data_IF_509590311850
#
_entry.id   IF_509590311850
#
_cell.length_a   1.000
_cell.length_b   1.000
_cell.length_c   1.000
_cell.angle_alpha   90.00
_cell.angle_beta   90.00
_cell.angle_gamma   90.00
#
_symmetry.space_group_name_H-M   'P 1'
#
loop_
_entity.id
_entity.type
_entity.pdbx_description
1 polymer ?
#
# COMPACT_ATOMS: atom_id res chain seq x y z
N UNK A 1 25.12 -54.28 11.22
CA UNK A 1 24.01 -54.47 11.63
C UNK A 1 22.76 -54.28 10.70
N UNK A 2 22.22 -55.39 9.97
CA UNK A 2 20.79 -54.85 9.43
C UNK A 2 19.84 -54.41 10.40
N UNK A 3 18.71 -53.35 10.28
CA UNK A 3 17.88 -53.38 11.38
C UNK A 3 17.10 -54.16 10.89
N UNK A 4 16.15 -54.76 11.68
CA UNK A 4 14.69 -55.71 11.29
C UNK A 4 13.44 -54.59 11.06
N UNK A 5 13.01 -55.30 10.18
CA UNK A 5 11.71 -54.87 9.51
C UNK A 5 10.83 -53.66 10.25
N UNK A 6 10.49 -54.49 11.76
CA UNK A 6 9.77 -53.53 12.68
C UNK A 6 10.77 -52.11 12.70
N UNK A 7 11.77 -51.83 12.85
CA UNK A 7 12.80 -50.81 13.05
C UNK A 7 12.71 -50.54 11.74
N UNK A 8 12.71 -50.57 10.56
CA UNK A 8 12.64 -49.60 9.06
C UNK A 8 11.39 -49.13 9.04
N UNK A 9 10.21 -50.14 9.44
CA UNK A 9 8.96 -49.62 9.20
C UNK A 9 8.23 -48.44 10.00
N UNK A 10 8.98 -48.77 11.57
CA UNK A 10 9.11 -47.20 12.06
C UNK A 10 9.69 -46.09 12.00
N UNK A 11 11.05 -46.18 11.17
CA UNK A 11 11.48 -45.13 10.43
C UNK A 11 10.92 -44.68 9.47
N UNK A 12 10.20 -45.57 8.58
CA UNK A 12 9.66 -44.70 7.52
C UNK A 12 8.42 -44.26 7.92
N UNK A 13 7.57 -44.85 8.67
CA UNK A 13 6.16 -43.68 9.47
C UNK A 13 7.16 -42.26 9.85
N UNK A 14 8.01 -42.55 10.85
CA UNK A 14 8.71 -41.54 11.35
C UNK A 14 8.80 -40.27 10.24
N UNK A 15 9.53 -40.82 8.96
CA UNK A 15 10.12 -39.74 7.78
C UNK A 15 8.70 -39.65 7.06
N UNK A 16 7.57 -39.92 6.85
CA UNK A 16 6.27 -39.84 6.22
C UNK A 16 5.57 -37.98 7.39
N UNK A 17 5.75 -38.34 8.57
CA UNK A 17 4.95 -37.49 9.13
C UNK A 17 5.86 -36.46 9.50
N UNK A 18 7.29 -36.86 9.58
CA UNK A 18 7.86 -34.98 9.35
C UNK A 18 7.97 -34.78 8.29
N UNK A 19 7.71 -35.38 7.00
CA UNK A 19 7.60 -34.49 5.61
C UNK A 19 6.21 -33.86 5.96
N UNK A 20 4.83 -34.79 6.23
CA UNK A 20 4.01 -34.04 5.87
C UNK A 20 3.77 -32.58 7.42
N UNK A 21 4.82 -32.91 8.21
CA UNK A 21 4.19 -31.69 9.07
C UNK A 21 5.25 -30.27 8.72
N UNK A 22 6.68 -30.90 8.21
CA UNK A 22 6.85 -29.66 7.20
C UNK A 22 6.65 -28.99 5.95
N UNK A 23 5.59 -29.80 5.52
CA UNK A 23 4.78 -29.62 4.04
C UNK A 23 3.29 -28.49 4.65
N UNK A 24 3.16 -28.94 5.87
CA UNK A 24 2.01 -28.21 6.20
C UNK A 24 2.25 -26.97 6.65
N UNK A 25 3.40 -26.66 7.77
CA UNK A 25 3.90 -25.58 7.93
C UNK A 25 4.34 -24.59 6.75
N UNK A 26 5.19 -25.39 5.60
CA UNK A 26 5.32 -24.71 4.52
C UNK A 26 4.19 -23.81 4.03
N UNK A 27 3.02 -24.45 4.21
CA UNK A 27 1.46 -24.11 3.28
C UNK A 27 1.25 -23.17 4.18
N UNK A 28 1.12 -23.34 5.58
CA UNK A 28 0.51 -21.79 6.79
C UNK A 28 1.27 -21.23 6.33
N UNK A 29 2.86 -20.80 6.17
CA UNK A 29 3.81 -19.66 6.18
C UNK A 29 3.30 -18.82 4.59
N UNK A 30 3.44 -19.53 3.70
CA UNK A 30 2.79 -19.67 2.41
C UNK A 30 1.96 -18.64 1.89
N UNK A 31 0.66 -19.28 2.94
CA UNK A 31 -0.39 -18.50 3.06
C UNK A 31 -0.87 -17.31 3.73
N UNK A 32 0.16 -17.72 4.83
CA UNK A 32 0.19 -15.65 6.07
C UNK A 32 1.17 -14.75 4.85
N UNK A 33 1.90 -15.11 3.73
CA UNK A 33 2.37 -14.41 3.64
C UNK A 33 1.73 -13.52 2.20
N UNK A 34 0.83 -14.87 1.52
CA UNK A 34 -0.19 -14.29 0.15
C UNK A 34 -1.02 -13.06 0.89
N UNK A 35 -1.55 -13.49 2.24
CA UNK A 35 -2.85 -12.78 2.68
C UNK A 35 -2.16 -11.84 2.61
N UNK A 36 -1.23 -11.32 3.37
CA UNK A 36 -0.49 -9.75 4.02
C UNK A 36 -0.14 -9.31 2.40
N UNK A 37 0.40 -9.81 1.24
CA UNK A 37 0.67 -8.77 0.08
C UNK A 37 -1.14 -9.00 -0.64
N UNK A 38 -1.68 -9.36 -0.48
CA UNK A 38 -3.18 -9.30 -0.84
C UNK A 38 -3.53 -8.16 -0.38
N UNK A 39 -3.61 -8.02 1.15
CA UNK A 39 -3.83 -6.97 2.05
C UNK A 39 -3.05 -5.78 1.71
N UNK A 40 -2.23 -5.58 1.00
CA UNK A 40 -1.46 -4.63 0.79
C UNK A 40 -1.44 -4.28 -0.40
N UNK A 41 -2.20 -4.89 -1.26
CA UNK A 41 -2.62 -4.41 -2.48
C UNK A 41 -3.73 -4.31 -2.61
N UNK A 42 -5.00 -5.00 -1.67
CA UNK A 42 -5.98 -3.99 -1.40
C UNK A 42 -6.00 -3.05 -0.80
N UNK A 43 -4.98 -2.26 0.10
CA UNK A 43 -4.81 -1.19 0.39
C UNK A 43 -4.63 -0.17 -0.76
N UNK A 44 -3.33 -0.53 -1.73
CA UNK A 44 -3.39 0.08 -2.74
C UNK A 44 -4.39 0.94 -3.84
N UNK A 45 -5.53 -0.33 -3.93
CA UNK A 45 -6.65 -0.40 -4.93
C UNK A 45 -7.72 0.57 -3.65
N UNK A 46 -8.01 0.18 -2.72
CA UNK A 46 -8.60 1.44 -1.98
C UNK A 46 -8.26 2.72 -1.95
N UNK A 47 -7.31 2.94 -2.05
CA UNK A 47 -6.59 4.39 -1.83
C UNK A 47 -6.93 5.00 -3.33
N UNK A 48 -6.43 4.49 -4.49
CA UNK A 48 -6.54 5.08 -5.74
C UNK A 48 -8.23 5.28 -5.96
N UNK A 49 -8.84 4.21 -5.48
CA UNK A 49 -10.36 4.24 -5.82
C UNK A 49 -11.21 5.93 -4.35
N UNK A 50 -10.26 6.10 -4.12
CA UNK A 50 -11.11 6.85 -2.82
C UNK A 50 -10.13 8.51 -2.63
N UNK A 51 -9.40 8.53 -4.27
CA UNK A 51 -8.72 9.29 -3.38
C UNK A 51 -9.87 11.27 -3.39
N UNK A 52 -10.72 11.11 -4.08
CA UNK A 52 -11.87 12.31 -3.65
C UNK A 52 -12.59 12.16 -2.56
N UNK A 53 -12.39 11.50 -1.96
CA UNK A 53 -12.85 11.26 -0.73
C UNK A 53 -12.41 11.62 0.78
N UNK A 54 -12.90 11.52 2.40
CA UNK A 54 -11.87 12.19 3.18
C UNK A 54 -11.72 10.53 4.13
N UNK A 55 -10.42 10.63 2.83
CA UNK A 55 -9.63 9.49 3.32
C UNK A 55 -8.66 9.11 4.53
N UNK A 56 -9.01 8.10 5.13
CA UNK A 56 -8.09 8.19 6.88
C UNK A 56 -8.08 7.00 6.59
N UNK A 57 -7.11 6.19 7.53
CA UNK A 57 -6.50 5.18 7.89
C UNK A 57 -7.82 3.88 8.19
N UNK A 58 -8.20 4.78 9.52
CA UNK A 58 -8.95 4.09 10.09
C UNK A 58 -10.50 3.46 9.38
N UNK A 59 -10.89 4.23 8.00
CA UNK A 59 -11.43 3.88 7.37
C UNK A 59 -10.99 2.62 6.27
N UNK A 60 -10.01 2.44 5.94
CA UNK A 60 -8.93 1.48 5.20
C UNK A 60 -8.89 0.23 5.93
N UNK A 61 -8.57 0.10 7.62
CA UNK A 61 -8.38 -0.54 8.33
C UNK A 61 -10.04 -1.28 8.60
N UNK A 62 -11.25 -0.44 8.83
CA UNK A 62 -12.47 -0.81 8.37
C UNK A 62 -12.92 -2.12 7.69
N UNK A 63 -12.43 -1.07 6.38
CA UNK A 63 -12.95 -2.02 5.47
C UNK A 63 -12.22 -3.11 4.97
N UNK A 64 -10.93 -3.48 5.67
CA UNK A 64 -10.23 -4.66 5.50
C UNK A 64 -10.71 -5.80 7.13
N UNK A 65 -11.52 -5.25 7.88
CA UNK A 65 -11.84 -5.62 9.16
C UNK A 65 -10.77 -5.92 10.13
N UNK A 66 -9.65 -5.07 9.88
CA UNK A 66 -8.22 -5.21 10.29
C UNK A 66 -7.91 -3.98 11.74
N UNK A 67 -7.47 -3.98 12.71
CA UNK A 67 -6.96 -2.68 13.34
C UNK A 67 -6.13 -1.89 12.52
N UNK A 68 -5.51 -0.63 13.06
CA UNK A 68 -4.78 0.19 11.79
C UNK A 68 -3.42 0.17 12.28
N UNK A 69 -2.96 -0.49 13.90
CA UNK A 69 -1.49 -0.80 13.88
C UNK A 69 -1.40 -2.11 13.29
N UNK A 70 -1.72 -3.56 13.00
CA UNK A 70 -1.67 -4.00 12.40
C UNK A 70 -1.80 -3.91 10.63
N UNK A 71 -2.64 -2.96 10.19
CA UNK A 71 -2.80 -2.45 8.80
C UNK A 71 -1.36 -1.49 8.78
N UNK A 72 -1.11 -0.32 9.48
CA UNK A 72 0.10 0.07 9.17
C UNK A 72 1.44 -0.65 9.32
N UNK A 73 1.91 -1.93 10.20
CA UNK A 73 2.71 -2.98 10.42
C UNK A 73 2.42 -3.91 8.34
N UNK A 74 1.58 -3.54 8.17
CA UNK A 74 1.66 -4.72 6.95
C UNK A 74 2.00 -3.87 5.62
N UNK A 75 1.58 -2.87 5.50
CA UNK A 75 2.07 -1.85 4.73
C UNK A 75 3.45 -1.26 4.82
N UNK A 76 4.03 -0.98 6.06
CA UNK A 76 5.42 -0.66 5.79
C UNK A 76 6.54 -2.04 5.33
N UNK A 77 5.60 -3.21 5.79
CA UNK A 77 6.71 -4.07 5.05
C UNK A 77 6.80 -4.58 4.00
N UNK A 78 6.04 -3.53 2.75
CA UNK A 78 6.07 -4.02 1.44
C UNK A 78 5.92 -2.62 1.02
N UNK A 79 6.27 -1.56 2.09
CA UNK A 79 6.85 0.08 1.50
C UNK A 79 7.62 0.73 1.73
N UNK A 80 8.12 1.47 1.16
CA UNK A 80 9.79 2.21 1.74
C UNK A 80 8.83 3.43 2.53
N UNK A 81 8.06 3.82 2.19
CA UNK A 81 6.96 4.65 2.74
C UNK A 81 5.90 4.30 3.96
N UNK A 82 5.42 5.31 4.79
CA UNK A 82 4.23 4.91 5.78
C UNK A 82 3.04 5.32 4.86
N UNK A 83 1.93 4.36 5.16
CA UNK A 83 0.80 4.50 4.58
C UNK A 83 0.12 5.68 4.64
N UNK A 84 0.39 6.63 5.63
CA UNK A 84 0.05 8.31 5.64
C UNK A 84 0.81 8.66 4.50
N UNK A 85 1.58 8.78 4.61
CA UNK A 85 2.35 9.27 3.05
C UNK A 85 2.05 8.65 1.99
N UNK A 86 1.59 7.76 1.74
CA UNK A 86 1.17 6.74 0.16
C UNK A 86 0.17 7.84 -0.08
N UNK A 87 -0.64 8.15 1.00
CA UNK A 87 -2.29 8.43 0.99
C UNK A 87 -1.85 10.09 0.31
N UNK A 88 -0.72 10.86 0.78
CA UNK A 88 -0.73 11.99 0.23
C UNK A 88 -0.14 12.37 -0.90
N UNK A 89 1.05 11.19 -1.38
CA UNK A 89 1.44 10.70 -2.20
C UNK A 89 0.84 10.44 -3.91
N UNK A 90 -0.87 9.97 -3.43
CA UNK A 90 -0.79 9.77 -4.41
C UNK A 90 -2.18 10.92 -4.40
N UNK A 91 -2.37 11.17 -3.72
CA UNK A 91 -3.40 12.58 -4.00
C UNK A 91 -2.58 14.01 -4.44
N UNK A 92 -1.42 14.18 -4.59
CA UNK A 92 -0.05 14.70 -4.96
C UNK A 92 -0.34 14.41 -6.10
N UNK A 93 -0.42 13.14 -6.86
CA UNK A 93 -0.37 13.05 -7.96
C UNK A 93 -1.15 12.72 -8.89
N UNK A 94 -2.50 12.97 -8.06
CA UNK A 94 -3.88 13.51 -8.63
C UNK A 94 -4.02 14.72 -8.73
N UNK A 95 -3.78 15.17 -7.83
CA UNK A 95 -3.85 17.17 -8.31
C UNK A 95 -2.61 17.26 -9.03
N UNK A 96 -1.53 17.23 -9.45
CA UNK A 96 -0.74 17.11 -10.99
C UNK A 96 -1.53 17.20 -12.35
N UNK A 97 -2.59 15.86 -12.47
CA UNK A 97 -3.24 16.08 -13.46
C UNK A 97 -4.37 16.72 -13.41
N UNK A 98 -5.53 17.30 -12.32
CA UNK A 98 -6.08 18.12 -12.18
C UNK A 98 -5.80 19.39 -12.11
N UNK A 99 -4.93 20.17 -12.28
CA UNK A 99 -4.10 20.96 -12.35
C UNK A 99 -3.40 21.45 -13.72
N UNK A 100 -2.93 20.21 -14.47
CA UNK A 100 -2.60 20.40 -16.33
C UNK A 100 -3.88 20.53 -16.56
N UNK A 101 -4.90 19.91 -16.00
CA UNK A 101 -6.50 20.07 -16.99
C UNK A 101 -6.96 21.65 -16.76
N UNK A 102 -6.23 22.58 -15.82
CA UNK A 102 -6.89 23.59 -15.62
C UNK A 102 -7.84 23.87 -14.55
N UNK A 103 -7.82 22.85 -13.71
CA UNK A 103 -8.41 23.19 -12.82
C UNK A 103 -7.96 24.18 -11.90
N UNK A 104 -8.86 25.09 -10.77
CA UNK A 104 -8.04 26.33 -10.20
C UNK A 104 -7.37 25.30 -8.43
N UNK A 105 -5.85 25.89 -8.02
CA UNK A 105 -5.56 25.21 -7.07
C UNK A 105 -6.47 25.21 -5.70
N UNK A 106 -7.42 26.45 -5.46
CA UNK A 106 -8.11 26.50 -4.21
C UNK A 106 -9.18 24.72 -4.34
N UNK A 107 -9.75 24.66 -5.63
CA UNK A 107 -10.63 23.13 -5.84
C UNK A 107 -9.69 22.29 -5.81
N UNK A 108 -8.82 21.76 -6.50
CA UNK A 108 -7.95 21.10 -6.17
C UNK A 108 -7.65 20.51 -4.62
N UNK A 109 -7.01 21.33 -3.69
CA UNK A 109 -7.35 21.21 -2.37
C UNK A 109 -8.39 20.55 -1.93
N UNK A 110 -9.69 21.50 -2.40
CA UNK A 110 -10.90 21.19 -1.73
C UNK A 110 -11.28 19.71 -2.31
N UNK A 111 -11.19 19.23 -3.69
CA UNK A 111 -12.06 17.96 -4.31
C UNK A 111 -11.04 16.70 -3.63
N UNK A 112 -9.84 17.06 -3.30
CA UNK A 112 -8.86 15.96 -2.93
C UNK A 112 -8.76 15.83 -1.57
N UNK A 113 -9.91 16.56 -0.65
CA UNK A 113 -10.02 16.75 0.87
C UNK A 113 -8.81 16.99 1.61
N UNK A 114 -7.70 18.31 1.22
CA UNK A 114 -7.00 18.23 1.94
C UNK A 114 -7.46 19.91 2.73
N UNK A 115 -7.22 19.86 3.74
CA UNK A 115 -7.38 20.66 5.11
C UNK A 115 -8.12 22.12 4.64
N UNK A 116 -6.76 22.51 3.84
CA UNK A 116 -7.19 24.02 3.21
C UNK A 116 -5.84 24.01 2.19
N UNK A 117 -5.80 25.25 1.65
CA UNK A 117 -5.13 25.18 0.62
C UNK A 117 -3.14 25.69 0.77
N UNK A 118 -3.17 26.28 1.71
CA UNK A 118 -2.03 26.35 2.42
C UNK A 118 -1.45 24.82 2.82
N UNK A 119 -2.44 24.11 3.30
CA UNK A 119 -1.24 22.74 3.83
C UNK A 119 -1.32 21.90 2.33
N UNK A 120 -2.55 21.74 1.01
CA UNK A 120 -2.22 21.41 -0.10
C UNK A 120 -1.35 21.80 -0.58
N UNK A 121 -0.31 23.37 -0.74
CA UNK A 121 0.46 23.88 -0.87
C UNK A 121 1.91 23.46 -0.51
N UNK A 122 2.30 23.26 0.78
CA UNK A 122 2.78 23.13 1.10
C UNK A 122 3.17 21.36 1.06
N UNK A 123 2.31 20.60 1.30
CA UNK A 123 2.42 19.34 0.98
C UNK A 123 2.71 19.29 -0.71
N UNK A 124 2.38 19.67 -1.59
CA UNK A 124 2.57 19.32 -3.21
C UNK A 124 4.06 19.53 -3.41
N UNK A 125 4.70 21.16 -2.72
CA UNK A 125 6.34 21.85 -2.68
C UNK A 125 7.06 20.28 -2.33
N UNK A 126 6.70 19.23 -1.21
CA UNK A 126 7.33 18.27 -0.09
C UNK A 126 7.34 17.49 -1.62
N UNK A 127 6.31 16.95 -1.75
CA UNK A 127 6.30 15.79 -2.71
C UNK A 127 6.63 16.03 -4.37
N UNK A 128 6.53 17.18 -4.79
CA UNK A 128 7.38 17.37 -6.22
C UNK A 128 8.43 18.29 -6.27
N UNK A 129 8.75 19.42 -5.01
CA UNK A 129 10.34 19.45 -5.05
C UNK A 129 9.96 21.11 -5.74
N UNK A 130 8.71 21.33 -6.44
CA UNK A 130 8.32 22.93 -6.67
C UNK A 130 7.25 23.24 -6.08
N UNK A 131 7.05 24.42 -6.24
CA UNK A 131 5.49 24.71 -6.01
C UNK A 131 4.26 24.88 -7.57
N UNK A 132 3.51 24.53 -7.26
CA UNK A 132 2.29 24.32 -8.07
C UNK A 132 2.39 25.54 -9.12
N UNK A 133 2.59 26.93 -8.98
CA UNK A 133 2.79 27.95 -9.95
C UNK A 133 4.43 27.68 -10.81
N UNK A 134 5.08 27.12 -10.21
CA UNK A 134 6.52 26.76 -10.94
C UNK A 134 6.27 25.31 -11.68
N UNK A 135 5.52 24.26 -10.99
CA UNK A 135 4.47 22.69 -11.60
C UNK A 135 4.54 23.04 -13.18
N UNK A 136 3.05 24.02 -13.13
CA UNK A 136 2.19 24.66 -14.08
C UNK A 136 3.56 25.24 -15.10
N UNK A 137 4.56 26.53 -14.61
CA UNK A 137 5.05 27.01 -15.61
C UNK A 137 5.71 25.83 -16.37
N UNK A 138 6.41 25.03 -16.09
CA UNK A 138 7.65 23.94 -16.58
C UNK A 138 6.74 22.65 -17.68
N UNK A 139 5.27 22.96 -16.59
CA UNK A 139 4.39 22.10 -18.19
C UNK A 139 3.65 22.70 -19.19
N UNK A 140 3.58 23.82 -19.09
CA UNK A 140 3.17 24.45 -20.49
C UNK A 140 4.50 24.53 -20.98
N UNK A 141 5.82 24.76 -21.00
CA UNK A 141 6.44 24.90 -21.57
C UNK A 141 7.48 23.87 -22.50
N UNK A 142 6.84 22.37 -21.36
CA UNK A 142 7.06 21.23 -22.49
C UNK A 142 5.47 20.40 -22.84
N UNK A 143 4.71 21.06 -22.47
CA UNK A 143 3.52 20.62 -23.56
C UNK A 143 3.88 20.88 -25.44
N UNK A 144 3.12 19.94 -26.15
CA UNK A 144 3.33 20.09 -27.50
C UNK A 144 2.23 21.50 -27.57
N UNK A 145 3.03 22.35 -28.61
CA UNK A 145 2.33 23.15 -29.14
C UNK A 145 1.21 22.63 -30.12
#
# INVERSE_FOLDING_TARGET
MALNEEARDLIDVLRIRCAAIISFSESIVNKSISDKRQMYNSVLHYVDSHLYSKLKVSDIASHLYVSESHLRSVFKKYSDISLQSHILKAKIQEAQLLLQRGMPVGEVAKVLHFYDTTHFLKTFKKYTGMSSNEYLAKYRDTAPK
#
